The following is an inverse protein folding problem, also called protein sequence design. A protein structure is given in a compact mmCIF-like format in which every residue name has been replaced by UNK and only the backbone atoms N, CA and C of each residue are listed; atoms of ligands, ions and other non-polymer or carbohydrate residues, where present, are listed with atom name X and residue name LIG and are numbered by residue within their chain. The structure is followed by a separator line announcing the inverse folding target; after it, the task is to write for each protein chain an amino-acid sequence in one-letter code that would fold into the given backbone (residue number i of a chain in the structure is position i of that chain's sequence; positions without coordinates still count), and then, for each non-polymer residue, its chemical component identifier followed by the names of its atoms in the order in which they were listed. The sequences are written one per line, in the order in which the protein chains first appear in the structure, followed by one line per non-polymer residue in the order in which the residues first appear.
data_IF_589598888797
#
_entry.id   IF_589598888797
#
_cell.length_a   1.000
_cell.length_b   1.000
_cell.length_c   1.000
_cell.angle_alpha   90.00
_cell.angle_beta   90.00
_cell.angle_gamma   90.00
#
_symmetry.space_group_name_H-M   'P 1'
#
loop_
_entity.id
_entity.type
_entity.pdbx_description
1 polymer ?
#
# COMPACT_ATOMS: atom_id res chain seq x y z
N UNK A 1 2.73 -12.36 -21.05
CA UNK A 1 2.48 -13.19 -21.70
C UNK A 1 3.56 -13.73 -20.72
N UNK A 2 3.93 -14.96 -19.68
CA UNK A 2 5.47 -15.63 -19.82
C UNK A 2 5.36 -17.00 -20.00
N UNK A 3 6.32 -18.05 -20.51
CA UNK A 3 6.39 -19.31 -21.50
C UNK A 3 5.39 -19.30 -22.20
N UNK A 4 4.49 -18.28 -22.97
CA UNK A 4 3.53 -18.78 -24.12
C UNK A 4 2.41 -18.77 -23.42
N UNK A 5 1.87 -18.26 -22.00
CA UNK A 5 0.94 -18.71 -21.43
C UNK A 5 0.46 -16.79 -20.59
N UNK A 6 -1.15 -16.93 -21.62
CA UNK A 6 -1.19 -15.48 -21.15
C UNK A 6 -1.68 -15.05 -19.61
N UNK A 7 -1.02 -14.87 -18.61
CA UNK A 7 -1.12 -14.18 -17.64
C UNK A 7 -2.32 -13.25 -16.67
N UNK A 8 -2.77 -12.56 -17.72
CA UNK A 8 -3.91 -11.56 -17.56
C UNK A 8 -4.36 -10.93 -18.44
N UNK A 9 -5.26 -10.40 -18.76
CA UNK A 9 -6.14 -9.59 -20.05
C UNK A 9 -6.60 -8.41 -19.55
N UNK A 10 -6.72 -7.00 -20.11
CA UNK A 10 -7.88 -6.13 -19.53
C UNK A 10 -7.39 -4.96 -19.60
N UNK A 11 -7.94 -4.46 -18.94
CA UNK A 11 -7.51 -2.94 -18.35
C UNK A 11 -6.33 -2.87 -17.56
N UNK A 12 -5.60 -1.46 -17.55
CA UNK A 12 -4.44 -1.70 -16.42
C UNK A 12 -5.03 -2.66 -14.92
N UNK A 13 -6.46 -1.54 -14.71
CA UNK A 13 -6.84 -2.03 -13.09
C UNK A 13 -7.44 -3.28 -12.92
N UNK A 14 -7.70 -4.01 -14.11
CA UNK A 14 -7.77 -5.32 -14.56
C UNK A 14 -7.29 -6.13 -14.31
N UNK A 15 -6.02 -6.40 -14.77
CA UNK A 15 -4.67 -6.88 -14.91
C UNK A 15 -3.95 -6.70 -13.73
N UNK A 16 -3.89 -5.45 -12.99
CA UNK A 16 -3.29 -5.20 -11.59
C UNK A 16 -4.11 -6.69 -10.42
N UNK A 17 -5.69 -6.31 -10.84
CA UNK A 17 -6.37 -7.14 -9.87
C UNK A 17 -6.46 -8.83 -10.13
N UNK A 18 -6.07 -8.81 -11.40
CA UNK A 18 -5.55 -10.76 -12.07
C UNK A 18 -4.64 -11.01 -11.17
N UNK A 19 -3.56 -10.28 -11.37
CA UNK A 19 -2.31 -10.28 -10.94
C UNK A 19 -1.93 -10.42 -9.53
N UNK A 20 -2.85 -10.03 -8.76
CA UNK A 20 -2.96 -10.20 -7.40
C UNK A 20 -1.77 -9.18 -6.30
N UNK A 21 -1.52 -7.89 -7.23
CA UNK A 21 -0.70 -7.14 -6.68
C UNK A 21 -1.48 -6.20 -6.04
N UNK A 22 -2.22 -6.74 -4.76
CA UNK A 22 -2.88 -5.47 -3.68
C UNK A 22 -1.77 -4.91 -2.78
N UNK A 23 -0.51 -5.47 -2.89
CA UNK A 23 0.59 -4.47 -2.13
C UNK A 23 0.70 -3.02 -2.51
N UNK A 24 0.45 -2.57 -1.39
CA UNK A 24 0.02 -0.75 -2.07
C UNK A 24 1.31 0.46 -0.81
N UNK A 25 2.46 1.43 -0.86
CA UNK A 25 2.71 1.76 -0.24
C UNK A 25 1.79 3.48 -0.29
N UNK A 26 1.63 3.21 1.21
CA UNK A 26 1.04 5.13 1.62
C UNK A 26 1.74 5.90 2.36
N UNK A 27 1.50 6.86 1.55
CA UNK A 27 2.20 8.12 2.72
C UNK A 27 1.20 9.00 3.35
N UNK A 28 1.85 9.55 4.33
CA UNK A 28 0.95 10.29 5.28
C UNK A 28 2.01 11.31 5.93
N UNK A 29 1.26 12.58 5.37
CA UNK A 29 2.32 13.79 6.19
C UNK A 29 1.31 14.39 7.20
N UNK A 30 1.76 14.61 8.04
CA UNK A 30 1.00 15.23 9.89
C UNK A 30 1.79 16.41 9.58
N UNK A 31 0.94 17.40 10.42
CA UNK A 31 1.35 18.77 10.76
C UNK A 31 2.08 18.69 12.25
N UNK A 32 1.74 17.63 12.79
CA UNK A 32 2.21 17.06 13.94
C UNK A 32 2.01 15.61 14.84
N UNK A 33 2.81 15.19 15.83
CA UNK A 33 2.07 14.05 16.28
C UNK A 33 2.64 12.80 15.56
N UNK A 34 3.62 12.19 14.67
CA UNK A 34 3.97 11.63 13.90
C UNK A 34 4.13 10.45 14.50
N UNK A 35 5.07 10.15 15.53
CA UNK A 35 5.03 9.33 16.18
C UNK A 35 3.82 8.57 17.00
N UNK A 36 2.92 9.24 17.54
CA UNK A 36 1.53 8.86 18.26
C UNK A 36 0.77 8.14 16.92
N UNK A 37 0.88 8.98 15.92
CA UNK A 37 0.22 8.34 14.92
C UNK A 37 0.99 7.05 14.17
N UNK A 38 2.09 6.87 14.43
CA UNK A 38 3.05 5.62 13.55
C UNK A 38 2.60 4.44 14.81
N UNK A 39 2.75 4.93 16.06
CA UNK A 39 2.66 3.93 17.35
C UNK A 39 0.95 3.51 16.63
N UNK A 40 0.19 3.95 16.50
CA UNK A 40 -1.25 3.54 16.02
C UNK A 40 -1.21 3.05 14.89
N UNK A 41 -0.69 3.38 13.80
CA UNK A 41 -0.63 2.63 12.80
C UNK A 41 -0.11 1.11 12.50
N UNK A 42 0.79 1.33 13.37
CA UNK A 42 2.01 0.09 13.68
C UNK A 42 1.01 -1.05 14.50
N UNK A 43 0.15 -0.76 15.12
CA UNK A 43 -0.81 -1.63 15.49
C UNK A 43 -2.26 -2.75 14.71
N UNK A 44 -2.35 -1.92 13.14
CA UNK A 44 -3.39 -2.12 12.07
C UNK A 44 -2.51 -3.66 11.62
N UNK A 45 -3.44 -4.30 11.14
CA UNK A 45 -3.49 -5.61 10.90
C UNK A 45 -2.72 -5.67 9.96
N UNK A 46 -3.37 -4.53 8.25
CA UNK A 46 -2.84 -4.92 7.42
C UNK A 46 -1.65 -3.68 7.16
N UNK A 47 -1.10 -2.90 8.31
CA UNK A 47 0.18 -2.06 7.98
C UNK A 47 1.46 -2.98 8.45
N UNK A 48 2.89 -2.69 7.45
CA UNK A 48 3.76 -3.77 7.68
C UNK A 48 4.81 -2.45 6.88
N UNK A 49 5.85 -2.36 7.13
CA UNK A 49 7.47 -1.81 6.94
C UNK A 49 7.01 -0.39 7.07
N UNK A 50 6.61 -0.02 8.59
CA UNK A 50 6.17 1.30 9.14
C UNK A 50 7.72 2.20 9.13
N UNK A 51 7.79 3.32 8.68
CA UNK A 51 8.75 4.18 8.66
C UNK A 51 8.77 5.66 8.94
N UNK A 52 9.13 6.44 9.99
CA UNK A 52 8.77 7.96 10.34
C UNK A 52 10.06 8.24 10.06
N UNK A 53 9.70 9.75 8.81
CA UNK A 53 10.77 10.37 8.49
C UNK A 53 10.06 12.27 8.99
N UNK A 54 10.42 12.36 10.30
CA UNK A 54 9.96 13.89 10.67
C UNK A 54 8.51 13.44 10.70
N UNK A 55 7.57 14.11 9.77
CA UNK A 55 6.15 14.54 10.19
C UNK A 55 5.60 13.39 8.78
N UNK A 56 6.51 13.15 8.35
CA UNK A 56 6.21 11.82 7.74
C UNK A 56 6.19 10.22 8.00
N UNK A 57 5.05 9.74 7.16
CA UNK A 57 4.86 8.00 7.93
C UNK A 57 4.94 7.39 6.37
N UNK A 58 5.88 6.05 6.01
CA UNK A 58 5.62 5.49 4.84
C UNK A 58 5.38 4.54 5.45
N UNK A 59 4.28 3.60 5.12
CA UNK A 59 4.38 2.01 5.73
C UNK A 59 3.29 1.39 4.23
N UNK A 60 3.49 -0.28 4.00
CA UNK A 60 3.26 -1.14 3.31
C UNK A 60 1.44 -0.88 3.66
N UNK A 61 0.57 -1.88 2.54
CA UNK A 61 -0.61 -1.67 3.23
C UNK A 61 -1.06 -2.85 2.29
N UNK A 62 -2.17 -3.42 3.04
CA UNK A 62 -2.64 -4.64 2.34
C UNK A 62 -3.88 -4.73 2.37
N UNK A 63 -4.79 -4.26 3.12
CA UNK A 63 -5.97 -3.57 3.18
C UNK A 63 -6.83 -3.30 2.14
N UNK A 64 -8.42 -3.14 2.29
CA UNK A 64 -9.22 -3.12 1.45
C UNK A 64 -9.36 -1.13 1.22
N UNK A 65 -10.45 -0.98 0.30
CA UNK A 65 -9.77 0.25 -0.07
C UNK A 65 -10.80 1.19 1.32
N UNK A 66 -12.26 0.49 1.44
CA UNK A 66 -12.74 0.51 2.97
C UNK A 66 -11.91 0.64 3.84
N UNK A 67 -10.89 -0.50 4.07
CA UNK A 67 -10.09 -0.42 4.93
C UNK A 67 -9.01 0.52 5.50
N UNK A 68 -8.51 1.50 4.18
CA UNK A 68 -7.56 2.25 4.07
C UNK A 68 -8.67 3.74 4.69
N UNK A 69 -9.77 3.59 4.26
CA UNK A 69 -10.69 5.06 4.45
C UNK A 69 -10.96 5.07 6.46
N UNK A 70 -10.66 3.54 6.66
CA UNK A 70 -10.90 3.39 7.82
C UNK A 70 -9.68 3.50 9.02
N UNK A 71 -8.31 3.59 8.13
CA UNK A 71 -7.28 4.11 8.48
C UNK A 71 -7.31 5.70 9.18
N UNK A 72 -7.93 6.36 7.56
CA UNK A 72 -8.01 7.65 7.72
C UNK A 72 -8.74 8.35 9.18
N UNK A 73 -9.67 7.49 8.92
CA UNK A 73 -10.95 8.21 9.74
C UNK A 73 -10.49 7.79 11.27
N UNK A 74 -9.26 6.80 11.85
CA UNK A 74 -9.19 6.17 12.73
C UNK A 74 -8.15 7.12 13.27
N UNK A 75 -7.12 7.76 12.51
CA UNK A 75 -6.15 8.91 12.60
C UNK A 75 -6.93 10.27 13.10
N UNK A 76 -8.53 10.57 12.49
CA UNK A 76 -8.78 11.73 12.25
C UNK A 76 -9.70 11.37 13.88
N UNK A 77 -9.96 9.88 14.53
CA UNK A 77 -10.89 10.46 15.54
C UNK A 77 -9.24 10.23 16.95
N UNK A 78 -8.66 10.25 16.76
CA UNK A 78 -7.73 10.51 17.86
C UNK A 78 -6.89 11.73 17.84
N UNK A 79 -7.29 13.00 16.97
CA UNK A 79 -7.15 13.92 16.51
C UNK A 79 -5.74 14.39 15.85
N UNK A 80 -5.52 13.66 15.34
CA UNK A 80 -3.83 13.76 14.32
C UNK A 80 -4.46 14.85 12.97
N UNK A 81 -3.76 15.10 13.28
CA UNK A 81 -4.28 16.42 11.71
C UNK A 81 -3.14 16.28 10.58
N UNK A 82 -4.05 15.33 9.85
CA UNK A 82 -3.23 14.72 8.53
C UNK A 82 -3.23 16.51 7.44
N UNK A 83 -2.02 16.41 6.81
CA UNK A 83 -1.60 17.55 5.21
C UNK A 83 -1.83 16.89 4.56
N UNK A 84 -1.31 15.80 4.06
CA UNK A 84 -1.30 15.15 2.36
C UNK A 84 -1.71 13.37 2.73
N UNK A 85 -2.03 12.71 1.86
CA UNK A 85 -2.40 11.53 2.26
C UNK A 85 -2.31 11.18 0.48
N UNK A 86 -1.53 10.20 0.53
CA UNK A 86 -0.86 9.17 -0.53
C UNK A 86 -0.61 8.14 -0.76
N UNK A 87 -1.19 7.64 -2.21
CA UNK A 87 -1.37 6.20 -2.29
C UNK A 87 -0.33 5.93 -3.41
N UNK A 88 0.76 4.64 -3.12
CA UNK A 88 1.42 4.67 -4.59
C UNK A 88 1.59 2.84 -4.92
N UNK A 89 0.59 2.38 -6.19
CA UNK A 89 0.82 1.40 -6.03
C UNK A 89 2.04 0.90 -7.20
N UNK A 90 1.97 -0.26 -6.91
CA UNK A 90 3.51 -1.06 -7.79
C UNK A 90 2.99 -0.45 -9.38
N UNK A 91 4.32 -0.19 -10.03
CA UNK A 91 4.30 0.02 -11.68
C UNK A 91 3.98 -1.12 -12.46
N UNK A 92 2.87 -1.37 -13.35
CA UNK A 92 2.83 -2.43 -14.27
C UNK A 92 4.06 -3.29 -14.54
N UNK A 93 5.50 -2.70 -14.46
CA UNK A 93 6.95 -3.13 -14.96
C UNK A 93 6.91 -4.01 -13.58
N UNK A 94 7.05 -3.31 -12.46
CA UNK A 94 7.14 -4.05 -10.81
C UNK A 94 6.57 -5.44 -10.74
N UNK A 95 5.27 -5.14 -11.27
CA UNK A 95 4.69 -6.22 -11.22
C UNK A 95 4.97 -7.48 -12.00
N UNK A 96 5.08 -7.15 -13.69
CA UNK A 96 5.87 -8.11 -14.63
C UNK A 96 6.73 -9.05 -13.50
N UNK A 97 7.47 -8.06 -13.56
CA UNK A 97 9.27 -8.19 -12.69
C UNK A 97 8.65 -9.36 -11.51
N UNK A 98 7.85 -9.11 -10.44
CA UNK A 98 7.02 -10.57 -9.34
C UNK A 98 6.83 -11.07 -10.20
N UNK A 99 6.16 -11.15 -10.99
CA UNK A 99 5.22 -12.40 -11.87
C UNK A 99 6.40 -13.41 -12.64
N UNK A 100 7.40 -12.66 -12.87
CA UNK A 100 8.54 -13.19 -13.80
C UNK A 100 9.10 -14.00 -12.50
N UNK A 101 9.72 -13.56 -11.47
CA UNK A 101 10.67 -14.17 -10.32
C UNK A 101 9.64 -14.96 -10.05
N UNK A 102 8.40 -14.85 -9.30
CA UNK A 102 7.20 -16.04 -8.74
C UNK A 102 7.08 -17.27 -9.57
N UNK A 103 7.29 -17.34 -10.54
CA UNK A 103 7.21 -18.41 -11.43
C UNK A 103 8.48 -18.79 -11.70
N UNK A 104 9.94 -18.72 -11.05
CA UNK A 104 11.01 -19.21 -11.57
C UNK A 104 10.89 -19.79 -10.26
N UNK A 105 10.38 -19.75 -8.60
CA UNK A 105 10.65 -20.60 -7.70
C UNK A 105 9.90 -22.37 -7.64
N UNK A 106 10.31 -23.43 -8.10
CA UNK A 106 9.59 -24.78 -8.36
C UNK A 106 8.56 -24.97 -7.16
#
# INVERSE_FOLDING_TARGET
MNCGRLLASGSVDQVRHQLGSTDRTLTITLLHRAEDAAAWLGSQADVHELRVHGQQIHFGFKGSDEAQADLIEGLIRLGIRIRAFEEKRSSFEDILVEVAESNRRP
#
